data_IF_085376492756
#
_entry.id   IF_085376492756
#
_cell.length_a   1.000
_cell.length_b   1.000
_cell.length_c   1.000
_cell.angle_alpha   90.00
_cell.angle_beta   90.00
_cell.angle_gamma   90.00
#
_symmetry.space_group_name_H-M   'P 1'
#
loop_
_entity.id
_entity.type
_entity.pdbx_description
1 polymer ?
#
# COMPACT_ATOMS: atom_id res chain seq x y z
N UNK A 1 -6.70 22.85 23.44
CA UNK A 1 -5.07 23.40 22.96
C UNK A 1 -4.77 22.25 22.44
N UNK A 2 -3.42 22.13 21.83
CA UNK A 2 -2.48 21.22 20.70
C UNK A 2 -1.17 21.43 21.96
N UNK A 3 -0.63 20.29 21.71
CA UNK A 3 0.38 19.72 22.67
C UNK A 3 1.48 20.49 22.22
N UNK A 4 2.57 21.15 22.55
CA UNK A 4 3.78 21.32 22.41
C UNK A 4 4.47 20.22 22.39
N UNK A 5 5.58 19.57 21.58
CA UNK A 5 6.59 19.07 21.12
C UNK A 5 7.95 19.25 20.42
N UNK A 6 9.35 18.90 21.25
CA UNK A 6 10.40 18.46 20.13
C UNK A 6 10.39 18.06 18.95
N UNK A 7 9.41 17.18 18.41
CA UNK A 7 9.39 16.40 17.52
C UNK A 7 7.97 16.05 16.81
N UNK A 8 8.43 16.28 15.64
CA UNK A 8 7.01 16.18 14.78
C UNK A 8 6.95 14.68 13.78
N UNK A 9 5.98 13.80 13.39
CA UNK A 9 6.01 13.06 12.73
C UNK A 9 4.83 12.89 11.48
N UNK A 10 4.74 12.69 10.34
CA UNK A 10 3.83 11.79 9.67
C UNK A 10 2.76 11.19 10.24
N UNK A 11 1.58 11.28 9.77
CA UNK A 11 0.77 9.70 10.09
C UNK A 11 1.63 8.95 9.05
N UNK A 12 1.26 7.43 9.76
CA UNK A 12 1.46 6.54 8.31
C UNK A 12 -0.19 6.36 7.57
N UNK A 13 -1.06 6.99 7.66
CA UNK A 13 -2.48 7.42 7.13
C UNK A 13 -3.25 8.26 7.18
N UNK A 14 -3.16 8.68 6.17
CA UNK A 14 -4.21 10.00 6.07
C UNK A 14 -5.84 10.01 7.15
N UNK A 15 -5.92 8.28 7.37
CA UNK A 15 -7.49 8.29 8.18
C UNK A 15 -6.93 8.60 9.62
N UNK A 16 -6.35 9.06 9.73
CA UNK A 16 -5.09 8.76 11.30
C UNK A 16 -5.21 10.72 11.73
N UNK A 17 -6.41 10.95 12.44
CA UNK A 17 -6.00 12.24 12.94
C UNK A 17 -4.52 12.57 14.25
N UNK A 18 -3.84 13.52 13.90
CA UNK A 18 -2.63 13.91 14.37
C UNK A 18 -3.12 13.92 16.36
N UNK A 19 -2.09 12.79 16.85
CA UNK A 19 -2.54 12.81 18.33
C UNK A 19 -1.82 14.29 19.12
N UNK A 20 -2.60 14.47 19.71
CA UNK A 20 -3.01 16.28 20.67
C UNK A 20 -3.21 17.23 19.70
N UNK A 21 -3.33 16.76 18.66
CA UNK A 21 -4.23 18.21 17.56
C UNK A 21 -5.04 18.46 18.00
N UNK A 22 -5.19 20.58 18.25
CA UNK A 22 -6.56 21.26 18.77
C UNK A 22 -5.80 22.60 18.00
N UNK A 23 -5.89 23.47 18.80
CA UNK A 23 -6.16 24.94 18.32
C UNK A 23 -4.47 25.60 18.88
N UNK A 24 -3.21 26.10 18.14
CA UNK A 24 -2.15 26.28 18.14
C UNK A 24 -2.41 27.25 19.97
N UNK A 25 -1.66 26.96 21.19
CA UNK A 25 -1.66 28.16 22.35
C UNK A 25 -1.26 29.48 21.82
N UNK A 26 -2.04 30.04 22.67
CA UNK A 26 -1.25 32.11 22.54
C UNK A 26 -0.21 32.16 22.43
N UNK A 27 0.36 31.60 23.81
CA UNK A 27 1.76 32.03 23.66
C UNK A 27 3.21 31.00 22.62
N UNK A 28 2.04 30.41 21.78
CA UNK A 28 2.93 29.97 20.75
C UNK A 28 3.15 30.78 19.28
N UNK A 29 4.24 31.47 18.83
CA UNK A 29 4.81 32.00 18.10
C UNK A 29 4.99 31.64 16.47
N UNK A 30 4.10 31.13 16.21
CA UNK A 30 3.80 30.20 14.73
C UNK A 30 5.01 31.15 13.60
N UNK A 31 5.93 30.52 13.77
CA UNK A 31 7.28 31.06 12.39
C UNK A 31 6.80 30.50 10.93
N UNK A 32 6.12 29.47 10.70
CA UNK A 32 5.91 28.48 9.59
C UNK A 32 4.92 27.18 10.12
N UNK A 33 4.10 26.81 8.92
CA UNK A 33 3.55 25.96 8.88
C UNK A 33 3.81 24.48 8.69
N UNK A 34 3.90 23.74 8.48
CA UNK A 34 4.43 22.21 8.01
C UNK A 34 3.22 21.52 7.70
N UNK A 35 2.83 20.87 6.09
CA UNK A 35 1.99 19.83 5.80
C UNK A 35 2.67 18.39 5.65
N UNK A 36 2.38 17.26 5.71
CA UNK A 36 2.66 15.81 5.96
C UNK A 36 1.82 15.99 4.49
N UNK A 37 2.23 15.33 3.55
CA UNK A 37 1.50 15.07 2.08
C UNK A 37 1.79 13.77 1.97
N UNK A 38 1.19 12.53 2.02
CA UNK A 38 1.02 11.26 2.03
C UNK A 38 0.79 10.93 0.78
N UNK A 39 1.76 9.65 0.46
CA UNK A 39 1.13 9.44 -1.23
C UNK A 39 2.14 9.90 -2.30
N UNK A 40 2.73 10.94 -1.73
CA UNK A 40 3.64 11.48 -3.24
C UNK A 40 4.65 10.40 -3.71
N UNK A 41 4.84 10.61 -4.82
CA UNK A 41 5.72 9.94 -5.78
C UNK A 41 6.77 10.67 -6.73
N UNK A 42 7.72 9.83 -6.44
CA UNK A 42 9.16 9.92 -7.29
C UNK A 42 9.44 9.26 -7.49
N UNK A 43 10.31 9.49 -9.03
CA UNK A 43 10.83 8.31 -9.82
C UNK A 43 12.55 8.94 -9.86
N UNK A 44 12.99 7.45 -9.79
CA UNK A 44 14.72 7.29 -10.08
C UNK A 44 14.54 6.02 -10.54
N UNK A 45 15.88 6.43 -10.99
CA UNK A 45 16.76 5.21 -12.04
C UNK A 45 15.85 3.70 -11.99
N UNK A 46 15.62 3.33 -10.45
CA UNK A 46 15.06 2.26 -10.52
C UNK A 46 13.51 1.73 -10.95
N UNK A 47 12.54 3.55 -10.59
CA UNK A 47 11.32 2.95 -11.17
C UNK A 47 10.78 3.99 -9.72
N UNK A 48 9.30 3.99 -9.52
CA UNK A 48 8.53 5.00 -8.59
C UNK A 48 8.64 4.94 -7.28
N UNK A 49 9.05 5.18 -6.58
CA UNK A 49 8.85 5.70 -4.87
C UNK A 49 7.60 6.01 -4.68
N UNK A 50 6.71 5.60 -3.69
CA UNK A 50 6.20 6.36 -3.03
C UNK A 50 6.26 6.83 -1.52
N UNK A 51 5.92 7.92 -1.23
CA UNK A 51 6.15 8.13 0.03
C UNK A 51 5.68 9.58 0.68
N UNK A 52 6.17 10.23 2.11
CA UNK A 52 5.44 11.22 2.84
C UNK A 52 6.74 12.46 2.23
N UNK A 53 5.89 13.27 1.51
CA UNK A 53 6.55 14.76 1.77
C UNK A 53 6.20 15.35 2.89
N UNK A 54 7.05 16.32 3.73
CA UNK A 54 6.65 17.61 4.30
C UNK A 54 7.66 18.60 3.30
N UNK A 55 6.12 19.83 3.83
CA UNK A 55 5.97 20.61 3.57
C UNK A 55 6.04 21.89 3.98
N UNK A 56 7.56 22.33 4.20
CA UNK A 56 7.03 23.84 4.95
C UNK A 56 6.90 25.19 4.57
N UNK A 57 5.71 25.74 4.90
CA UNK A 57 4.75 26.61 3.97
C UNK A 57 5.59 28.41 5.43
N UNK A 58 6.11 29.37 4.55
CA UNK A 58 6.07 30.36 5.60
C UNK A 58 5.66 31.81 4.76
N UNK A 59 5.75 32.81 5.09
CA UNK A 59 4.83 34.17 5.07
C UNK A 59 4.01 34.65 6.04
N UNK A 60 3.32 35.45 5.04
CA UNK A 60 2.43 36.00 6.25
C UNK A 60 1.03 35.04 6.90
N UNK A 61 1.18 34.38 7.50
CA UNK A 61 0.38 32.77 8.44
C UNK A 61 -0.92 33.84 9.43
N UNK A 62 -0.81 34.97 8.87
CA UNK A 62 -2.24 35.99 9.57
C UNK A 62 -3.36 35.36 9.36
N UNK A 63 -3.80 35.24 8.06
CA UNK A 63 -4.70 34.83 7.12
C UNK A 63 -5.37 33.02 7.85
N UNK A 64 -4.48 32.61 7.31
CA UNK A 64 -4.53 31.05 7.49
C UNK A 64 -4.40 30.66 9.15
N UNK A 65 -3.74 31.28 10.51
CA UNK A 65 -3.77 30.89 11.46
C UNK A 65 -5.59 31.50 12.18
N UNK A 66 -6.09 32.58 11.45
CA UNK A 66 -7.57 33.25 11.69
C UNK A 66 -8.28 31.87 11.17
N UNK A 67 -8.13 31.40 10.37
CA UNK A 67 -9.23 30.30 9.92
C UNK A 67 -9.07 29.06 10.49
N UNK A 68 -7.79 28.56 10.72
CA UNK A 68 -7.39 28.14 12.00
C UNK A 68 -8.26 27.91 13.33
N UNK A 69 -8.06 29.24 13.30
CA UNK A 69 -8.87 29.30 14.92
C UNK A 69 -10.48 30.14 14.87
N UNK A 70 -10.93 29.56 13.61
CA UNK A 70 -12.22 30.02 13.33
C UNK A 70 -13.42 28.55 14.26
N UNK A 71 -14.16 29.36 14.92
CA UNK A 71 -15.02 28.06 15.72
C UNK A 71 -15.60 27.19 14.85
N UNK A 72 -15.82 25.56 15.30
CA UNK A 72 -16.21 24.32 14.60
C UNK A 72 -18.07 25.01 15.15
N UNK A 73 -18.66 24.36 14.15
CA UNK A 73 -20.33 24.60 14.10
C UNK A 73 -20.66 24.15 15.77
N UNK A 74 -21.61 24.16 16.20
CA UNK A 74 -22.41 23.95 17.55
C UNK A 74 -23.13 22.71 17.25
N UNK A 75 -22.71 21.74 17.97
CA UNK A 75 -23.32 20.19 18.31
C UNK A 75 -23.27 19.48 17.00
N UNK A 76 -23.44 18.04 17.26
CA UNK A 76 -23.88 17.15 16.30
C UNK A 76 -25.11 17.64 15.99
N UNK A 77 -25.31 17.73 14.45
CA UNK A 77 -26.50 17.84 13.91
C UNK A 77 -27.31 16.38 13.88
N UNK A 78 -28.29 16.69 14.02
CA UNK A 78 -29.56 15.30 14.22
C UNK A 78 -29.34 14.31 13.06
N UNK A 79 -28.92 14.64 11.89
CA UNK A 79 -28.40 13.53 11.31
C UNK A 79 -27.10 13.91 10.34
N UNK A 80 -26.43 12.90 10.49
CA UNK A 80 -25.42 13.00 9.44
C UNK A 80 -24.90 11.44 8.42
N UNK A 81 -24.68 11.74 7.36
CA UNK A 81 -23.68 10.62 6.30
C UNK A 81 -23.08 10.21 7.07
N UNK A 82 -22.64 8.87 7.27
CA UNK A 82 -21.68 8.44 7.02
C UNK A 82 -20.57 8.38 6.08
N UNK A 83 -20.04 9.69 6.36
CA UNK A 83 -18.97 9.91 5.21
C UNK A 83 -17.30 9.72 6.05
N UNK A 84 -15.94 8.68 5.57
CA UNK A 84 -14.91 9.14 6.18
C UNK A 84 -14.01 10.21 5.52
N UNK A 85 -13.45 10.92 6.79
CA UNK A 85 -12.75 11.95 5.64
C UNK A 85 -11.21 11.30 6.02
N UNK A 86 -10.23 11.91 5.14
CA UNK A 86 -8.85 11.81 5.21
C UNK A 86 -8.55 13.45 5.74
N UNK A 87 -7.39 12.79 6.80
CA UNK A 87 -7.32 14.18 7.38
C UNK A 87 -5.91 14.42 7.13
N UNK A 88 -5.84 16.01 6.77
CA UNK A 88 -4.29 16.43 6.11
C UNK A 88 -3.77 16.81 7.58
N UNK A 89 -2.70 16.04 7.63
CA UNK A 89 -1.30 16.77 8.74
C UNK A 89 -0.90 17.36 8.97
N UNK A 90 -1.30 18.78 9.36
CA UNK A 90 -0.63 19.99 9.53
C UNK A 90 0.03 20.11 10.67
N UNK A 91 1.24 20.50 11.31
CA UNK A 91 1.98 21.03 12.36
C UNK A 91 2.40 22.54 11.91
N UNK A 92 2.25 23.41 13.63
CA UNK A 92 2.81 24.90 13.38
C UNK A 92 4.31 24.54 13.31
N UNK A 93 5.20 25.14 13.76
CA UNK A 93 6.48 25.34 14.15
C UNK A 93 6.62 26.70 14.49
N UNK A 94 7.93 27.22 16.01
CA UNK A 94 8.02 28.52 16.01
C UNK A 94 9.78 28.73 15.92
N UNK A 95 10.20 29.60 16.11
CA UNK A 95 11.42 29.48 16.03
C UNK A 95 12.61 29.24 16.69
N UNK A 96 12.30 28.01 17.65
CA UNK A 96 13.06 27.52 18.96
C UNK A 96 12.90 26.29 18.44
N UNK A 97 12.41 25.31 17.07
CA UNK A 97 12.34 24.04 16.52
C UNK A 97 11.12 23.25 17.51
N UNK A 98 10.64 23.83 18.04
CA UNK A 98 8.92 23.25 18.51
C UNK A 98 8.27 23.10 17.50
N UNK A 99 7.11 22.36 17.67
CA UNK A 99 6.34 21.51 17.20
C UNK A 99 4.91 21.68 17.62
N UNK A 100 3.56 21.63 17.26
CA UNK A 100 2.34 21.75 17.74
C UNK A 100 1.36 21.44 16.58
N UNK A 101 0.83 19.97 16.38
CA UNK A 101 -0.30 19.46 15.83
C UNK A 101 -1.32 19.95 15.29
N UNK A 102 -1.83 20.59 14.71
CA UNK A 102 -3.26 21.46 14.44
C UNK A 102 -4.28 20.25 13.81
N UNK A 103 -5.66 20.80 14.44
CA UNK A 103 -6.70 20.24 13.49
C UNK A 103 -7.37 22.04 13.08
N UNK A 104 -8.41 21.20 12.07
CA UNK A 104 -9.07 22.01 11.21
C UNK A 104 -10.41 21.88 12.25
N UNK A 105 -10.87 23.47 12.16
CA UNK A 105 -12.06 23.31 13.02
C UNK A 105 -13.32 22.63 12.05
N UNK A 106 -14.41 21.71 13.01
CA UNK A 106 -15.31 21.05 12.46
C UNK A 106 -17.33 21.46 11.96
N UNK A 107 -17.16 20.70 10.94
CA UNK A 107 -18.62 21.13 10.99
C UNK A 107 -19.11 20.61 11.66
N UNK A 108 -21.01 20.84 11.52
CA UNK A 108 -21.97 20.00 12.76
C UNK A 108 -22.05 18.31 12.65
N UNK A 109 -21.36 18.01 11.60
CA UNK A 109 -21.13 16.40 11.65
C UNK A 109 -19.95 15.89 11.65
N UNK A 110 -19.01 16.71 12.06
CA UNK A 110 -17.91 15.97 12.63
C UNK A 110 -16.54 16.05 11.51
N UNK A 111 -17.20 16.80 10.36
CA UNK A 111 -15.97 16.45 9.45
C UNK A 111 -15.20 17.70 9.45
N UNK A 112 -13.83 18.26 8.60
CA UNK A 112 -13.42 19.48 8.60
C UNK A 112 -13.48 20.49 7.97
N UNK A 113 -13.55 21.58 8.14
CA UNK A 113 -13.77 23.11 7.74
C UNK A 113 -12.62 23.36 7.12
N UNK A 114 -12.10 22.98 5.98
CA UNK A 114 -11.14 23.24 5.27
C UNK A 114 -11.26 24.21 4.31
N UNK A 115 -11.42 24.63 3.69
CA UNK A 115 -12.09 25.09 2.33
C UNK A 115 -11.28 26.71 2.28
N UNK A 116 -11.76 27.61 3.72
CA UNK A 116 -10.96 28.90 4.21
C UNK A 116 -9.52 28.48 4.40
N UNK A 117 -8.96 27.33 5.17
CA UNK A 117 -7.77 27.36 5.73
C UNK A 117 -6.77 26.56 4.97
N UNK A 118 -7.24 25.35 3.63
CA UNK A 118 -6.22 25.27 2.71
C UNK A 118 -6.38 26.77 1.41
N UNK A 119 -7.17 27.39 1.23
CA UNK A 119 -7.05 28.47 0.53
C UNK A 119 -6.21 29.88 0.95
N UNK A 120 -6.35 29.58 2.61
CA UNK A 120 -5.17 30.53 3.25
C UNK A 120 -3.54 30.08 3.07
N UNK A 121 -3.83 28.37 2.95
CA UNK A 121 -2.12 27.70 3.25
C UNK A 121 -1.50 28.27 1.86
N UNK A 122 -2.54 28.27 0.42
CA UNK A 122 -2.48 27.85 -0.65
C UNK A 122 -1.96 29.79 -1.42
N UNK A 123 -1.95 30.73 -0.29
CA UNK A 123 -1.10 31.39 -0.58
C UNK A 123 -0.19 31.85 -0.15
N UNK A 124 0.62 30.96 1.07
CA UNK A 124 1.98 31.13 1.63
C UNK A 124 2.84 30.64 0.66
N UNK A 125 4.40 30.58 0.77
CA UNK A 125 5.79 30.31 0.40
C UNK A 125 6.07 28.85 0.60
N UNK A 126 5.88 27.76 -0.76
CA UNK A 126 6.69 27.05 0.39
C UNK A 126 7.97 27.07 0.18
N UNK A 127 8.61 27.39 1.25
CA UNK A 127 10.39 27.38 1.32
C UNK A 127 11.23 26.38 1.47
N UNK A 128 10.77 25.10 1.82
CA UNK A 128 11.36 23.50 1.62
C UNK A 128 10.30 22.60 1.21
N UNK A 129 10.90 21.57 0.81
CA UNK A 129 10.50 19.89 0.23
C UNK A 129 11.06 19.52 1.18
N UNK A 130 10.98 18.28 2.29
CA UNK A 130 11.50 17.30 2.40
C UNK A 130 10.64 15.71 2.10
N UNK A 131 11.49 14.92 1.51
CA UNK A 131 10.93 13.65 1.06
C UNK A 131 11.30 12.93 1.66
N UNK A 132 10.57 11.90 2.36
CA UNK A 132 11.10 10.20 2.57
C UNK A 132 10.29 9.34 2.19
N UNK A 133 11.16 8.65 1.62
CA UNK A 133 10.60 7.32 0.86
C UNK A 133 9.64 6.30 1.60
N UNK A 134 8.78 5.46 1.86
CA UNK A 134 7.99 4.75 2.15
C UNK A 134 8.13 3.16 1.83
N UNK A 135 7.96 3.26 0.38
CA UNK A 135 8.34 1.94 -0.30
C UNK A 135 8.32 2.47 -1.90
N UNK A 136 8.93 1.14 -2.68
CA UNK A 136 8.71 1.00 -3.99
C UNK A 136 7.28 0.80 -4.67
N UNK A 137 6.83 1.62 -5.04
CA UNK A 137 5.42 1.40 -5.91
C UNK A 137 5.02 0.60 -7.65
N UNK A 138 6.57 0.76 -8.12
CA UNK A 138 6.59 0.28 -9.41
C UNK A 138 8.59 -0.08 -9.36
N UNK A 139 8.72 -0.96 -10.38
CA UNK A 139 9.92 -1.44 -10.41
C UNK A 139 10.07 -1.46 -11.90
N UNK A 140 11.26 -0.54 -12.63
CA UNK A 140 10.87 -0.69 -14.06
C UNK A 140 11.34 -2.22 -14.52
N UNK A 141 12.35 -2.83 -13.89
CA UNK A 141 12.36 -4.12 -14.35
C UNK A 141 11.67 -5.27 -14.76
N UNK A 142 10.24 -5.07 -13.08
CA UNK A 142 9.46 -5.35 -13.05
C UNK A 142 8.17 -5.35 -14.47
N UNK A 143 8.35 -4.29 -14.60
CA UNK A 143 6.96 -3.34 -15.30
C UNK A 143 7.31 -3.66 -17.14
N UNK A 144 8.99 -3.72 -17.58
CA UNK A 144 9.63 -4.11 -18.21
C UNK A 144 9.40 -5.61 -18.52
N UNK A 145 9.38 -6.32 -17.59
CA UNK A 145 9.12 -8.04 -17.64
C UNK A 145 7.35 -8.16 -17.97
N UNK A 146 6.85 -7.15 -17.76
CA UNK A 146 5.28 -7.43 -17.83
C UNK A 146 4.66 -8.20 -16.37
N UNK A 147 5.34 -8.02 -15.18
CA UNK A 147 5.35 -8.07 -13.85
C UNK A 147 4.99 -7.22 -12.59
N UNK A 148 3.99 -7.56 -12.01
CA UNK A 148 3.94 -6.63 -10.77
C UNK A 148 5.07 -6.49 -9.62
N UNK A 149 5.30 -5.30 -9.50
CA UNK A 149 6.55 -5.00 -8.72
C UNK A 149 6.25 -5.10 -7.29
N UNK A 150 4.98 -6.22 -7.10
CA UNK A 150 4.91 -6.84 -5.72
C UNK A 150 3.98 -7.75 -5.60
N UNK A 151 3.73 -8.91 -5.23
CA UNK A 151 3.00 -10.11 -4.92
C UNK A 151 3.05 -10.51 -3.81
N UNK A 152 1.35 -11.20 -3.38
CA UNK A 152 1.22 -11.80 -2.45
C UNK A 152 0.95 -13.24 -1.91
N UNK A 153 1.47 -13.93 -1.49
CA UNK A 153 0.92 -15.38 -0.92
C UNK A 153 0.05 -15.59 -0.39
N UNK A 154 -1.22 -14.99 -0.63
CA UNK A 154 -2.73 -15.76 0.16
C UNK A 154 -3.51 -17.18 0.32
N UNK A 155 -2.84 -17.93 0.95
CA UNK A 155 -4.27 -19.07 0.75
C UNK A 155 -5.91 -18.40 1.53
N UNK A 156 -6.70 -17.98 0.22
CA UNK A 156 -8.10 -17.92 0.52
C UNK A 156 -8.89 -18.60 1.82
N UNK A 157 -8.22 -19.44 2.81
CA UNK A 157 -8.79 -20.01 3.16
C UNK A 157 -9.52 -19.28 4.20
N UNK A 158 -8.27 -18.33 4.70
CA UNK A 158 -8.67 -17.08 6.04
C UNK A 158 -9.66 -16.45 5.83
N UNK A 159 -10.34 -16.36 4.43
CA UNK A 159 -11.31 -15.10 4.03
C UNK A 159 -12.98 -15.90 4.07
N UNK A 160 -13.02 -17.00 3.92
CA UNK A 160 -14.15 -17.72 3.99
C UNK A 160 -15.10 -17.76 2.56
N UNK A 161 -14.59 -17.01 1.40
CA UNK A 161 -15.30 -16.91 0.19
C UNK A 161 -14.45 -17.59 -1.29
N UNK A 162 -14.34 -19.18 -0.73
CA UNK A 162 -13.29 -19.96 -1.64
C UNK A 162 -14.44 -20.20 -2.77
N UNK A 163 -13.91 -19.60 -4.16
CA UNK A 163 -14.66 -20.21 -5.35
C UNK A 163 -14.51 -21.53 -4.97
N UNK A 164 -15.68 -22.23 -5.40
CA UNK A 164 -15.27 -24.05 -5.13
C UNK A 164 -15.30 -24.42 -6.49
N UNK A 165 -14.87 -23.85 -7.45
CA UNK A 165 -14.80 -24.37 -8.88
C UNK A 165 -12.65 -24.49 -9.40
N UNK A 166 -12.46 -25.54 -9.33
CA UNK A 166 -11.10 -25.48 -9.66
C UNK A 166 -11.42 -25.86 -11.13
N UNK A 167 -10.54 -24.72 -11.84
CA UNK A 167 -10.71 -24.58 -13.85
C UNK A 167 -9.79 -25.55 -14.00
N UNK A 168 -10.37 -26.92 -15.17
CA UNK A 168 -9.84 -27.68 -15.46
C UNK A 168 -8.50 -26.69 -16.76
N UNK A 169 -7.33 -27.76 -17.00
CA UNK A 169 -6.45 -27.56 -17.36
C UNK A 169 -6.84 -26.82 -18.71
N UNK A 170 -6.22 -25.56 -18.97
CA UNK A 170 -6.32 -24.89 -20.45
C UNK A 170 -5.34 -25.09 -21.36
N UNK A 171 -5.36 -25.45 -22.82
CA UNK A 171 -4.51 -24.88 -23.98
C UNK A 171 -3.61 -24.26 -23.48
N UNK A 172 -2.52 -24.59 -23.05
CA UNK A 172 -1.39 -22.84 -22.93
C UNK A 172 -0.11 -22.91 -23.60
N UNK A 173 0.20 -21.85 -24.16
CA UNK A 173 1.53 -21.71 -25.21
C UNK A 173 2.71 -21.90 -24.87
N UNK A 174 2.46 -21.60 -23.64
CA UNK A 174 3.48 -21.27 -22.56
C UNK A 174 3.18 -20.74 -21.50
N UNK A 175 4.08 -19.87 -20.33
CA UNK A 175 3.71 -19.06 -19.35
C UNK A 175 5.18 -17.98 -18.96
N UNK A 176 4.52 -16.67 -18.47
CA UNK A 176 5.54 -15.73 -17.54
C UNK A 176 5.56 -15.71 -16.40
N UNK A 177 6.99 -16.22 -15.64
CA UNK A 177 7.06 -16.69 -14.55
C UNK A 177 7.54 -15.42 -14.02
N UNK A 178 6.90 -14.78 -12.83
CA UNK A 178 7.81 -13.72 -11.96
C UNK A 178 7.94 -14.23 -10.94
N UNK A 179 9.47 -14.13 -10.41
CA UNK A 179 10.25 -14.39 -9.18
C UNK A 179 10.01 -13.67 -8.11
N UNK A 180 10.04 -13.16 -7.26
CA UNK A 180 9.59 -12.56 -5.90
C UNK A 180 10.47 -13.17 -4.37
N UNK A 181 11.39 -12.05 -3.89
CA UNK A 181 11.55 -12.30 -2.46
C UNK A 181 10.63 -11.74 -1.59
N UNK A 182 10.63 -12.69 -0.42
CA UNK A 182 9.34 -12.14 0.77
C UNK A 182 10.30 -11.34 1.34
N UNK A 183 9.50 -9.94 2.16
CA UNK A 183 10.08 -9.53 2.73
C UNK A 183 9.91 -9.15 4.11
N UNK A 184 10.57 -9.05 5.01
CA UNK A 184 11.00 -9.59 6.34
C UNK A 184 10.69 -8.34 7.19
N UNK A 185 9.85 -9.12 8.33
CA UNK A 185 8.92 -10.01 8.80
C UNK A 185 7.68 -9.85 8.13
N UNK A 186 7.55 -11.09 6.88
CA UNK A 186 6.53 -11.85 6.75
C UNK A 186 5.97 -12.07 7.70
N UNK A 187 5.54 -11.71 8.73
CA UNK A 187 3.98 -12.11 10.17
C UNK A 187 3.03 -11.71 9.05
N UNK A 188 1.94 -12.55 8.44
CA UNK A 188 1.11 -12.98 7.66
C UNK A 188 0.77 -12.22 6.41
N UNK A 189 0.86 -13.57 5.59
CA UNK A 189 0.93 -13.23 4.13
C UNK A 189 -0.60 -12.28 3.63
N UNK A 190 -0.30 -11.35 3.29
CA UNK A 190 -1.26 -10.09 3.05
C UNK A 190 -2.56 -10.25 1.86
N UNK A 191 -3.49 -10.10 1.46
CA UNK A 191 -4.57 -10.80 0.70
C UNK A 191 -4.02 -9.16 -0.45
N UNK A 192 -3.28 -8.80 -0.26
CA UNK A 192 -2.68 -7.51 -1.44
C UNK A 192 -1.37 -7.58 -1.21
N UNK A 193 -0.41 -7.62 -2.03
CA UNK A 193 0.62 -6.52 -2.82
C UNK A 193 1.74 -6.92 -1.76
N UNK A 194 1.87 -7.08 -0.80
CA UNK A 194 2.96 -6.90 0.08
C UNK A 194 3.59 -8.51 0.67
N UNK A 195 3.91 -9.24 0.25
CA UNK A 195 4.59 -10.66 0.82
C UNK A 195 5.44 -10.59 -0.03
N UNK A 196 6.09 -9.98 -0.75
CA UNK A 196 7.34 -9.86 -1.45
C UNK A 196 7.75 -9.36 -2.98
N UNK A 197 8.73 -8.76 -3.23
CA UNK A 197 9.62 -7.80 -4.18
C UNK A 197 9.74 -8.89 -5.28
N UNK A 198 9.30 -7.76 -6.50
CA UNK A 198 10.32 -8.51 -7.87
C UNK A 198 11.65 -8.36 -7.90
N UNK A 199 11.99 -10.02 -8.43
CA UNK A 199 13.78 -10.27 -8.43
C UNK A 199 14.14 -10.64 -9.83
N UNK A 200 12.76 -10.98 -10.60
CA UNK A 200 13.09 -11.46 -12.53
C UNK A 200 12.06 -11.98 -12.91
N UNK A 201 12.44 -11.98 -13.96
CA UNK A 201 11.11 -12.88 -14.95
C UNK A 201 11.97 -13.94 -15.84
N UNK A 202 10.93 -14.87 -16.34
CA UNK A 202 11.62 -15.83 -17.39
C UNK A 202 10.27 -16.45 -17.82
N UNK A 203 10.82 -16.79 -18.90
CA UNK A 203 9.64 -18.10 -19.75
C UNK A 203 9.84 -19.47 -19.62
N UNK A 204 8.32 -20.10 -19.43
CA UNK A 204 8.53 -21.49 -19.89
C UNK A 204 7.21 -21.42 -21.10
N UNK A 205 7.92 -22.78 -21.90
CA UNK A 205 7.09 -23.61 -22.65
C UNK A 205 5.82 -23.87 -22.41
N UNK A 206 5.34 -24.51 -23.53
CA UNK A 206 3.81 -24.85 -23.48
C UNK A 206 4.16 -25.77 -22.18
N UNK A 207 4.69 -27.14 -22.44
CA UNK A 207 4.88 -28.40 -21.70
C UNK A 207 4.91 -28.26 -20.21
N UNK A 208 6.47 -27.32 -19.74
CA UNK A 208 6.53 -27.24 -18.55
C UNK A 208 5.24 -26.55 -17.44
N UNK A 209 4.73 -25.07 -18.66
CA UNK A 209 3.75 -24.67 -18.14
C UNK A 209 2.21 -25.44 -17.72
N UNK A 210 1.87 -26.21 -18.86
CA UNK A 210 0.89 -27.35 -18.82
C UNK A 210 1.32 -28.02 -17.29
N UNK A 211 2.74 -28.77 -16.76
CA UNK A 211 3.15 -29.13 -15.99
C UNK A 211 2.63 -28.50 -14.61
N UNK A 212 2.89 -27.28 -14.54
CA UNK A 212 2.81 -26.68 -13.41
C UNK A 212 1.26 -26.09 -13.11
N UNK A 213 0.31 -26.14 -14.43
CA UNK A 213 -0.93 -25.91 -14.25
C UNK A 213 -2.11 -27.13 -13.90
N UNK A 214 -1.32 -28.65 -14.20
CA UNK A 214 -1.99 -29.75 -13.95
C UNK A 214 -1.45 -29.94 -12.42
N UNK A 215 -0.47 -29.51 -12.02
CA UNK A 215 -0.16 -29.59 -10.40
C UNK A 215 -1.12 -28.64 -9.73
N UNK A 216 -1.22 -27.25 -10.05
CA UNK A 216 -2.39 -26.18 -9.83
C UNK A 216 -3.90 -26.73 -9.67
N UNK A 217 -4.51 -27.64 -10.81
CA UNK A 217 -5.69 -28.46 -10.78
C UNK A 217 -5.59 -29.62 -10.15
N UNK A 218 -5.11 -30.12 -8.97
CA UNK A 218 -4.92 -31.43 -8.28
C UNK A 218 -5.75 -31.10 -7.60
N UNK A 219 -6.26 -32.20 -6.84
CA UNK A 219 -7.14 -32.01 -5.64
C UNK A 219 -6.50 -31.12 -4.81
N UNK A 220 -6.92 -30.43 -3.79
CA UNK A 220 -6.37 -29.79 -2.54
C UNK A 220 -5.55 -30.75 -1.59
N UNK A 221 -4.73 -30.78 -1.24
CA UNK A 221 -4.10 -31.54 -0.20
C UNK A 221 -3.79 -30.35 1.22
N UNK A 222 -4.12 -30.45 1.98
CA UNK A 222 -3.97 -29.83 3.51
C UNK A 222 -2.42 -30.22 3.68
N UNK A 223 -1.71 -29.00 3.26
CA UNK A 223 -0.15 -29.29 3.46
C UNK A 223 0.48 -29.11 5.12
N UNK A 224 0.14 -29.75 5.62
CA UNK A 224 0.49 -29.91 7.34
C UNK A 224 1.68 -28.93 7.55
N UNK A 225 2.30 -27.86 6.87
CA UNK A 225 3.66 -27.18 7.38
C UNK A 225 3.55 -25.82 7.63
N UNK A 226 4.20 -25.19 8.76
CA UNK A 226 4.09 -23.79 9.32
C UNK A 226 5.25 -22.79 8.67
N UNK A 227 6.72 -23.37 8.19
CA UNK A 227 7.87 -22.85 7.32
C UNK A 227 7.08 -21.63 6.37
N UNK A 228 7.37 -20.34 6.72
CA UNK A 228 7.66 -19.51 5.63
C UNK A 228 8.59 -19.43 4.42
N UNK A 229 7.84 -19.37 3.21
CA UNK A 229 8.17 -19.23 2.11
C UNK A 229 9.26 -17.79 1.96
N UNK A 230 10.92 -18.21 1.77
CA UNK A 230 11.56 -16.65 1.48
C UNK A 230 11.54 -16.55 -0.38
N UNK A 231 11.16 -17.48 -1.01
CA UNK A 231 11.32 -16.95 -2.66
C UNK A 231 9.66 -17.75 -2.96
N UNK A 232 9.03 -17.12 -3.82
CA UNK A 232 7.99 -17.49 -4.79
C UNK A 232 7.94 -17.29 -6.26
N UNK A 233 6.77 -17.83 -6.86
CA UNK A 233 6.73 -17.40 -8.17
C UNK A 233 5.35 -17.06 -8.36
N UNK A 234 5.06 -15.78 -8.72
CA UNK A 234 3.17 -15.89 -10.09
C UNK A 234 3.56 -16.50 -11.12
N UNK A 235 3.05 -17.47 -11.53
CA UNK A 235 2.98 -17.98 -12.90
C UNK A 235 1.56 -17.45 -13.94
N UNK A 236 1.90 -16.42 -14.89
CA UNK A 236 0.77 -16.07 -15.85
C UNK A 236 0.72 -16.91 -17.05
N UNK A 237 -0.24 -17.76 -17.35
CA UNK A 237 -0.29 -18.37 -17.83
C UNK A 237 -0.48 -17.55 -19.57
N UNK A 238 0.30 -18.15 -20.64
CA UNK A 238 -0.53 -17.55 -21.57
C UNK A 238 -1.83 -18.49 -22.32
N UNK A 239 -2.97 -17.96 -22.13
CA UNK A 239 -4.26 -18.68 -23.20
C UNK A 239 -4.34 -18.47 -23.53
N UNK A 240 -4.92 -19.52 -25.01
CA UNK A 240 -5.01 -19.42 -26.22
C UNK A 240 -6.10 -18.55 -26.18
N UNK A 241 -6.57 -17.39 -27.04
CA UNK A 241 -7.29 -16.54 -27.21
C UNK A 241 -9.46 -17.17 -27.10
N UNK A 242 -9.20 -18.82 -26.41
CA UNK A 242 -10.93 -18.92 -26.58
C UNK A 242 -11.48 -19.01 -24.75
N UNK A 243 -10.55 -18.75 -24.44
CA UNK A 243 -10.97 -18.61 -22.76
C UNK A 243 -11.78 -17.05 -21.92
N UNK A 244 -12.53 -16.80 -22.39
CA UNK A 244 -13.51 -15.39 -21.88
C UNK A 244 -13.49 -15.28 -20.29
N UNK A 245 -12.50 -16.05 -19.67
CA UNK A 245 -12.61 -15.66 -18.02
C UNK A 245 -11.20 -14.88 -17.68
N UNK A 246 -10.99 -13.95 -17.29
CA UNK A 246 -9.73 -13.34 -16.89
C UNK A 246 -8.57 -14.25 -16.74
N UNK A 247 -7.17 -14.56 -16.91
CA UNK A 247 -6.39 -14.97 -16.83
C UNK A 247 -6.21 -15.32 -15.40
N UNK A 248 -6.32 -16.69 -14.85
CA UNK A 248 -5.93 -16.40 -13.21
C UNK A 248 -4.45 -17.37 -13.30
N UNK A 249 -4.03 -16.39 -12.40
CA UNK A 249 -2.38 -16.49 -11.97
C UNK A 249 -2.47 -17.99 -11.34
N UNK A 250 -1.24 -18.28 -11.16
CA UNK A 250 -0.96 -19.15 -10.11
C UNK A 250 0.36 -19.20 -9.52
N UNK A 251 0.55 -19.18 -7.86
CA UNK A 251 1.63 -18.93 -7.10
C UNK A 251 1.73 -20.28 -6.59
N UNK A 252 3.09 -19.88 -6.57
CA UNK A 252 4.16 -21.41 -6.21
C UNK A 252 5.28 -20.70 -5.05
N UNK A 253 5.32 -21.34 -4.14
CA UNK A 253 6.71 -21.33 -2.83
C UNK A 253 7.71 -22.25 -3.71
N UNK A 254 8.83 -21.69 -3.36
CA UNK A 254 10.45 -22.73 -4.15
C UNK A 254 10.65 -23.00 -2.97
N UNK A 255 10.61 -22.52 -1.88
CA UNK A 255 11.38 -22.79 -0.69
C UNK A 255 9.95 -23.21 0.70
N UNK A 256 10.22 -23.21 1.82
CA UNK A 256 9.68 -23.69 2.85
C UNK A 256 8.55 -24.63 3.13
N UNK A 257 7.51 -24.25 2.83
CA UNK A 257 6.28 -25.46 2.31
C UNK A 257 5.73 -26.20 1.22
N UNK A 258 6.73 -25.34 0.16
CA UNK A 258 6.50 -25.71 -0.95
C UNK A 258 5.47 -25.72 -1.86
N UNK A 259 4.49 -24.64 -1.21
CA UNK A 259 2.83 -25.26 -1.54
C UNK A 259 2.90 -24.33 -2.91
N UNK A 260 1.41 -24.65 -3.65
CA UNK A 260 1.05 -24.28 -5.05
C UNK A 260 -0.41 -23.76 -4.57
N UNK A 261 -0.74 -22.50 -5.18
CA UNK A 261 -1.78 -21.86 -4.94
C UNK A 261 -2.81 -21.36 -5.89
N UNK A 262 -3.50 -22.71 -6.28
CA UNK A 262 -4.55 -22.77 -7.16
C UNK A 262 -5.05 -21.87 -7.92
N UNK A 263 -6.20 -21.84 -9.52
CA UNK A 263 -6.67 -20.67 -9.33
C UNK A 263 -7.96 -20.82 -8.69
N UNK A 264 -8.79 -21.57 -7.89
CA UNK A 264 -9.32 -21.87 -6.59
C UNK A 264 -8.70 -21.28 -5.32
N UNK A 265 -7.40 -20.71 -5.24
CA UNK A 265 -7.19 -19.71 -4.52
C UNK A 265 -6.58 -21.09 -3.07
N UNK A 266 -7.45 -22.26 -3.56
CA UNK A 266 -6.96 -23.50 -2.44
C UNK A 266 -5.48 -24.22 -2.60
N UNK A 267 -4.52 -24.53 -1.54
CA UNK A 267 -3.31 -25.02 -1.23
C UNK A 267 -3.12 -26.25 -1.40
N UNK A 268 -2.07 -27.01 -2.11
CA UNK A 268 -1.63 -28.15 -2.44
C UNK A 268 -0.10 -28.37 -2.13
N UNK A 269 0.74 -29.38 -2.27
CA UNK A 269 1.83 -29.69 -2.09
C UNK A 269 2.31 -29.14 -3.82
N UNK A 270 3.80 -28.84 -3.83
CA UNK A 270 4.44 -28.61 -5.03
C UNK A 270 4.94 -29.94 -5.29
N UNK A 271 4.79 -30.30 -6.27
CA UNK A 271 5.46 -31.86 -6.94
C UNK A 271 6.87 -31.00 -6.99
N UNK A 272 7.74 -31.84 -6.24
CA UNK A 272 9.49 -32.11 -6.59
C UNK A 272 10.11 -31.23 -7.75
N UNK A 273 9.41 -31.67 -9.04
CA UNK A 273 10.33 -32.07 -9.92
C UNK A 273 9.88 -30.52 -10.65
N UNK A 274 8.94 -30.01 -10.07
CA UNK A 274 8.48 -28.54 -10.50
C UNK A 274 9.54 -27.18 -10.54
N UNK A 275 9.76 -27.51 -8.74
CA UNK A 275 10.97 -26.20 -7.98
C UNK A 275 11.90 -26.24 -9.20
N UNK A 276 12.86 -26.93 -9.36
CA UNK A 276 14.07 -26.77 -10.14
C UNK A 276 13.27 -25.65 -11.24
N UNK A 277 12.27 -26.38 -12.35
CA UNK A 277 12.06 -25.52 -13.39
C UNK A 277 11.45 -23.78 -13.16
N UNK A 278 10.74 -23.93 -11.74
CA UNK A 278 10.70 -22.54 -11.17
C UNK A 278 11.64 -21.51 -10.78
N UNK A 279 13.10 -22.24 -10.07
CA UNK A 279 13.73 -22.01 -9.49
C UNK A 279 15.10 -21.28 -10.83
N UNK A 280 15.41 -20.86 -11.72
CA UNK A 280 16.52 -20.11 -12.57
C UNK A 280 17.87 -20.01 -12.08
#
# INVERSE_FOLDING_TARGET
>A
MATVSDTMSCPDSMLNPLPGAGLVPEDFEVVAVLECADGVTREDADGVLAGNEVRRYEGDLTGFLAAMAAPSDPGPAAVCPAIGYGFRALWATDAAGRFVPMSFPLTACGGPKEDETLAALARLEIVDRAFSAAGRVELHDATAAGCATRAGVAPLDVLGWAPTETQAPADVAGALVCVYHAEAPASTPTVVGDGGLFAAAFSLDADDAAAVLEAAAAPPAGVECAETASRFVVVHPDVTAAAVSAPRTVTVELDGCQRIVGTDLQTRSAPPALIPLLSP
#
